data_IF_334029896258
#
_entry.id   IF_334029896258
#
_cell.length_a   1.000
_cell.length_b   1.000
_cell.length_c   1.000
_cell.angle_alpha   90.00
_cell.angle_beta   90.00
_cell.angle_gamma   90.00
#
_symmetry.space_group_name_H-M   'P 1'
#
loop_
_entity.id
_entity.type
_entity.pdbx_description
1 polymer ?
#
# COMPACT_ATOMS: atom_id res chain seq x y z
N UNK A 1 -73.13 -41.29 -46.03
CA UNK A 1 -72.91 -40.03 -46.17
C UNK A 1 -72.48 -39.63 -45.81
N UNK A 2 -71.08 -38.97 -46.21
CA UNK A 2 -69.74 -38.52 -45.93
C UNK A 2 -69.82 -37.31 -46.18
N UNK A 3 -69.10 -36.46 -45.17
CA UNK A 3 -69.02 -35.27 -44.69
C UNK A 3 -67.44 -35.15 -44.30
N UNK A 4 -66.55 -34.57 -45.70
CA UNK A 4 -65.42 -33.63 -45.73
C UNK A 4 -64.99 -32.62 -45.14
N UNK A 5 -64.16 -32.89 -44.29
CA UNK A 5 -64.07 -31.11 -43.34
C UNK A 5 -62.60 -31.23 -43.70
N UNK A 6 -62.31 -29.79 -44.50
CA UNK A 6 -60.88 -29.01 -44.51
C UNK A 6 -60.63 -28.78 -44.17
N UNK A 7 -58.79 -28.91 -44.13
CA UNK A 7 -57.83 -28.54 -42.97
C UNK A 7 -57.60 -27.51 -44.08
N UNK A 8 -57.05 -25.98 -43.13
CA UNK A 8 -56.48 -25.22 -43.81
C UNK A 8 -55.16 -25.24 -42.54
N UNK A 9 -53.83 -25.00 -42.93
CA UNK A 9 -52.42 -25.00 -42.89
C UNK A 9 -52.27 -23.65 -42.11
N UNK A 10 -52.06 -23.44 -41.25
CA UNK A 10 -51.52 -22.37 -39.72
C UNK A 10 -50.35 -22.00 -40.76
N UNK A 11 -50.31 -21.03 -41.07
CA UNK A 11 -48.70 -20.06 -41.04
C UNK A 11 -47.84 -19.86 -40.49
N UNK A 12 -47.12 -20.29 -39.48
CA UNK A 12 -46.15 -19.48 -38.46
C UNK A 12 -45.36 -18.97 -39.25
N UNK A 13 -45.64 -17.20 -38.57
CA UNK A 13 -44.84 -16.41 -38.88
C UNK A 13 -43.57 -16.30 -37.93
N UNK A 14 -42.45 -17.11 -38.99
CA UNK A 14 -41.11 -16.75 -37.95
C UNK A 14 -40.37 -15.16 -38.12
N UNK A 15 -40.49 -14.54 -36.61
CA UNK A 15 -39.87 -13.65 -36.29
C UNK A 15 -38.53 -13.54 -36.09
N UNK A 16 -37.99 -12.81 -37.24
CA UNK A 16 -36.21 -13.16 -37.14
C UNK A 16 -36.17 -11.47 -36.17
N UNK A 17 -35.38 -11.86 -35.03
CA UNK A 17 -35.42 -10.62 -34.03
C UNK A 17 -33.98 -10.43 -34.71
N UNK A 18 -33.44 -9.69 -35.36
CA UNK A 18 -32.06 -8.89 -35.61
C UNK A 18 -31.20 -8.63 -34.59
N UNK A 19 -30.06 -9.59 -34.40
CA UNK A 19 -29.38 -9.29 -33.38
C UNK A 19 -28.16 -8.30 -33.67
N UNK A 20 -28.22 -6.71 -33.34
CA UNK A 20 -27.27 -5.90 -33.47
C UNK A 20 -25.82 -6.24 -32.90
N UNK A 21 -25.17 -6.57 -34.02
CA UNK A 21 -23.91 -6.97 -33.49
C UNK A 21 -23.29 -5.66 -33.10
N UNK A 22 -23.61 -5.29 -31.87
CA UNK A 22 -22.40 -4.38 -31.00
C UNK A 22 -20.72 -4.76 -31.56
N UNK A 23 -20.28 -4.17 -32.50
CA UNK A 23 -19.04 -4.72 -33.07
C UNK A 23 -18.36 -3.13 -31.56
N UNK A 24 -17.71 -3.62 -30.27
CA UNK A 24 -17.20 -3.13 -29.75
C UNK A 24 -15.59 -3.35 -30.50
N UNK A 25 -15.50 -1.42 -30.96
CA UNK A 25 -14.72 -0.80 -31.71
C UNK A 25 -13.31 -0.96 -29.93
N UNK A 26 -12.28 -1.90 -30.20
CA UNK A 26 -11.09 -1.88 -29.27
C UNK A 26 -10.61 -0.48 -29.99
N UNK A 27 -10.11 0.27 -29.08
CA UNK A 27 -9.42 1.31 -29.21
C UNK A 27 -8.24 0.78 -28.98
N UNK A 28 -7.35 0.36 -30.14
CA UNK A 28 -6.16 0.04 -30.07
C UNK A 28 -5.21 1.57 -29.69
N UNK A 29 -5.30 1.72 -28.45
CA UNK A 29 -4.57 2.82 -28.19
C UNK A 29 -2.84 2.67 -28.18
N UNK A 30 -2.29 2.53 -29.38
CA UNK A 30 -0.89 2.74 -29.24
C UNK A 30 -0.27 3.53 -28.57
N UNK A 31 -0.56 3.40 -27.32
CA UNK A 31 0.59 3.90 -26.03
C UNK A 31 2.22 4.33 -26.60
N UNK A 32 2.52 5.30 -27.24
CA UNK A 32 3.52 5.45 -27.61
C UNK A 32 4.20 5.83 -26.05
N UNK A 33 5.03 5.16 -25.28
CA UNK A 33 5.75 5.47 -23.85
C UNK A 33 6.24 6.22 -24.22
N UNK A 34 6.25 7.38 -23.44
CA UNK A 34 7.21 8.69 -23.97
C UNK A 34 8.52 8.39 -22.86
N UNK A 35 9.06 7.00 -22.23
CA UNK A 35 10.08 6.78 -21.32
C UNK A 35 10.43 8.18 -20.80
N UNK A 36 9.60 8.71 -20.05
CA UNK A 36 10.66 9.78 -19.60
C UNK A 36 10.83 10.03 -17.80
N UNK A 37 10.41 8.74 -17.56
CA UNK A 37 10.76 8.55 -16.17
C UNK A 37 12.03 8.76 -15.19
N UNK A 38 13.08 8.50 -15.91
CA UNK A 38 14.11 8.57 -15.59
C UNK A 38 14.61 7.28 -14.21
N UNK A 39 13.58 6.17 -14.37
CA UNK A 39 13.74 5.16 -13.24
C UNK A 39 14.29 3.68 -14.45
N UNK A 40 14.84 2.73 -13.75
CA UNK A 40 15.00 1.38 -14.25
C UNK A 40 13.76 1.04 -14.25
N UNK A 41 13.37 -0.01 -15.16
CA UNK A 41 12.43 -0.80 -15.34
C UNK A 41 12.85 -2.05 -16.48
N UNK A 42 12.14 -3.34 -16.05
CA UNK A 42 12.91 -4.75 -16.49
C UNK A 42 12.26 -4.35 -18.21
N UNK A 43 13.16 -5.27 -18.93
CA UNK A 43 13.15 -5.31 -20.46
C UNK A 43 11.62 -5.62 -21.32
N UNK A 44 11.17 -4.81 -21.92
CA UNK A 44 9.89 -4.70 -22.05
C UNK A 44 8.80 -4.15 -21.42
N UNK A 45 9.61 -3.59 -20.45
CA UNK A 45 8.30 -2.49 -20.32
C UNK A 45 8.90 -0.70 -20.18
N UNK A 46 8.28 -0.04 -19.69
CA UNK A 46 8.22 1.94 -20.31
C UNK A 46 7.77 2.34 -19.11
N UNK A 47 8.85 3.01 -18.47
CA UNK A 47 8.24 4.42 -17.70
C UNK A 47 7.86 5.51 -18.17
N UNK A 48 6.84 6.17 -17.61
CA UNK A 48 6.22 7.39 -17.97
C UNK A 48 6.11 8.09 -16.99
N UNK A 49 5.89 9.72 -17.11
CA UNK A 49 5.59 10.70 -16.20
C UNK A 49 4.07 10.80 -16.57
N UNK A 50 3.04 10.42 -15.49
CA UNK A 50 1.42 10.58 -16.09
C UNK A 50 0.92 12.10 -14.95
N UNK A 51 1.88 12.36 -13.79
CA UNK A 51 1.85 13.57 -13.49
C UNK A 51 2.61 14.19 -12.55
N UNK A 52 2.95 15.44 -12.50
CA UNK A 52 4.15 15.88 -11.62
C UNK A 52 3.22 17.12 -10.46
N UNK A 53 4.32 17.34 -9.56
CA UNK A 53 4.27 18.60 -8.68
C UNK A 53 3.00 18.43 -7.80
N UNK A 54 2.54 17.36 -7.41
CA UNK A 54 1.33 17.30 -7.05
C UNK A 54 1.45 17.70 -5.02
N UNK A 55 2.82 17.41 -4.69
CA UNK A 55 2.70 17.72 -3.59
C UNK A 55 3.34 16.73 -2.60
N UNK A 56 2.89 15.87 -1.56
CA UNK A 56 3.40 14.58 -1.11
C UNK A 56 2.17 14.11 -1.32
N UNK A 57 2.14 13.27 -2.67
CA UNK A 57 1.59 12.11 -3.06
C UNK A 57 1.57 10.57 -2.64
N UNK A 58 0.64 10.18 -2.17
CA UNK A 58 1.11 8.92 -1.10
C UNK A 58 0.36 8.01 -1.65
N UNK A 59 -0.96 7.84 -1.66
CA UNK A 59 -1.48 6.55 -1.96
C UNK A 59 -2.73 6.67 -3.31
N UNK A 60 -2.87 5.72 -4.05
CA UNK A 60 -3.88 5.71 -5.75
C UNK A 60 -4.96 4.98 -5.08
N UNK A 61 -5.84 5.52 -6.02
CA UNK A 61 -6.91 4.46 -6.35
C UNK A 61 -7.42 4.78 -7.86
N UNK A 62 -7.86 4.07 -8.98
CA UNK A 62 -7.71 3.83 -10.31
C UNK A 62 -9.24 4.05 -10.31
N UNK A 63 -10.09 4.92 -11.14
CA UNK A 63 -11.63 4.06 -11.43
C UNK A 63 -11.41 3.53 -12.07
N UNK A 64 -12.63 2.96 -12.66
CA UNK A 64 -12.75 2.05 -14.21
C UNK A 64 -12.66 2.89 -15.46
N UNK A 65 -12.57 3.98 -15.33
CA UNK A 65 -12.70 5.06 -16.26
C UNK A 65 -11.42 5.76 -16.40
N UNK A 66 -10.10 5.31 -15.96
CA UNK A 66 -8.90 5.61 -15.31
C UNK A 66 -8.93 7.01 -15.18
N UNK A 67 -9.59 7.57 -14.35
CA UNK A 67 -9.30 8.74 -13.24
C UNK A 67 -8.88 8.36 -11.81
N UNK A 68 -7.58 8.87 -11.97
CA UNK A 68 -6.34 8.71 -10.81
C UNK A 68 -7.04 9.58 -9.82
N UNK A 69 -6.69 9.26 -8.59
CA UNK A 69 -7.65 9.59 -6.95
C UNK A 69 -6.35 9.56 -6.07
N UNK A 70 -5.35 10.84 -5.70
CA UNK A 70 -4.06 10.50 -4.98
C UNK A 70 -4.63 11.20 -3.91
N UNK A 71 -4.37 10.50 -2.33
CA UNK A 71 -4.35 10.59 -1.17
C UNK A 71 -2.91 12.08 -0.92
N UNK A 72 -3.13 12.79 -0.52
CA UNK A 72 -2.17 13.81 -0.03
C UNK A 72 -1.54 13.65 1.79
N UNK A 73 -0.62 13.78 2.07
CA UNK A 73 -0.13 13.56 3.10
C UNK A 73 -0.39 15.08 3.89
N UNK A 74 -0.89 14.82 4.78
CA UNK A 74 -1.62 15.90 5.86
C UNK A 74 -0.48 17.25 6.08
N UNK A 75 -0.53 18.03 6.65
CA UNK A 75 0.50 19.22 6.86
C UNK A 75 1.74 18.66 7.47
N UNK A 76 2.88 18.99 7.73
CA UNK A 76 4.04 18.94 8.25
C UNK A 76 4.32 20.79 8.67
N UNK A 77 4.90 20.84 9.79
CA UNK A 77 5.18 21.87 10.58
C UNK A 77 5.72 22.74 9.30
N UNK A 78 5.98 23.87 8.78
CA UNK A 78 6.27 24.79 8.19
C UNK A 78 5.80 24.65 6.52
N UNK A 79 4.71 23.50 6.16
CA UNK A 79 3.72 23.24 5.19
C UNK A 79 2.61 24.82 4.84
N UNK A 80 2.22 25.22 4.02
CA UNK A 80 1.17 25.85 3.78
C UNK A 80 -0.36 25.32 3.75
N UNK A 81 -0.63 25.63 4.93
CA UNK A 81 -2.72 24.72 4.62
C UNK A 81 -3.41 25.52 4.32
N UNK A 82 -4.60 24.92 3.95
CA UNK A 82 -5.02 23.64 4.39
C UNK A 82 -4.38 22.93 2.44
N UNK A 83 -4.25 21.57 2.66
CA UNK A 83 -4.04 20.53 2.05
C UNK A 83 -5.26 19.99 1.78
N UNK A 84 -5.38 19.44 0.56
CA UNK A 84 -6.28 18.59 -0.13
C UNK A 84 -6.51 17.09 0.57
N UNK A 85 -8.02 16.78 0.47
CA UNK A 85 -8.33 15.69 1.11
C UNK A 85 -7.55 14.56 0.37
N UNK A 86 -7.79 14.90 -1.03
CA UNK A 86 -7.16 14.07 -2.11
C UNK A 86 -6.85 15.16 -3.60
N UNK A 87 -5.92 14.70 -4.31
CA UNK A 87 -6.59 15.36 -5.74
C UNK A 87 -6.98 14.02 -6.73
N UNK A 88 -7.70 14.71 -7.62
CA UNK A 88 -8.18 13.79 -8.52
C UNK A 88 -7.79 14.50 -10.56
N UNK A 89 -7.80 13.39 -10.85
CA UNK A 89 -6.57 13.78 -12.10
C UNK A 89 -6.80 12.92 -13.81
N UNK A 90 -6.92 13.22 -14.33
CA UNK A 90 -8.03 12.97 -15.96
C UNK A 90 -6.87 13.35 -16.87
N UNK A 91 -6.64 12.13 -17.83
CA UNK A 91 -6.14 12.16 -19.19
C UNK A 91 -7.42 12.54 -20.05
N UNK A 92 -7.23 13.93 -20.46
CA UNK A 92 -8.73 13.79 -21.38
C UNK A 92 -8.63 13.41 -22.61
N UNK A 93 -7.32 13.60 -23.38
CA UNK A 93 -6.93 13.60 -24.66
C UNK A 93 -5.89 12.17 -25.09
N UNK A 94 -5.90 11.54 -24.23
CA UNK A 94 -5.62 10.38 -23.87
C UNK A 94 -3.88 10.37 -24.60
N UNK A 95 -3.41 10.97 -24.06
CA UNK A 95 -1.64 11.49 -24.25
C UNK A 95 -0.69 10.29 -23.53
N UNK A 96 -1.45 9.73 -22.24
CA UNK A 96 -0.72 8.84 -21.09
C UNK A 96 -0.50 10.20 -19.83
N UNK A 97 -0.65 11.36 -19.84
CA UNK A 97 -0.46 12.52 -18.97
C UNK A 97 -1.88 12.96 -18.49
N UNK A 98 -1.84 13.63 -17.41
CA UNK A 98 -3.05 13.67 -16.72
C UNK A 98 -2.98 15.60 -17.13
N UNK A 99 -4.09 16.01 -17.73
CA UNK A 99 -4.09 17.56 -18.39
C UNK A 99 -5.23 18.28 -17.46
N UNK A 100 -6.23 17.21 -16.53
CA UNK A 100 -6.97 17.72 -15.69
C UNK A 100 -6.85 17.57 -14.65
N UNK A 101 -6.61 18.14 -13.11
CA UNK A 101 -5.96 18.06 -11.93
C UNK A 101 -7.27 19.37 -11.16
N UNK A 102 -7.85 18.52 -10.11
CA UNK A 102 -8.27 19.17 -9.05
C UNK A 102 -8.34 18.84 -7.97
N UNK A 103 -7.99 19.17 -6.70
CA UNK A 103 -7.86 19.67 -5.63
C UNK A 103 -8.94 19.29 -4.37
N UNK A 104 -9.54 18.14 -3.80
CA UNK A 104 -10.66 18.20 -3.51
C UNK A 104 -10.82 18.55 -1.70
N UNK A 105 -11.42 19.06 -1.23
CA UNK A 105 -11.50 18.76 0.51
C UNK A 105 -10.38 19.42 0.93
N UNK A 106 -10.33 18.91 2.34
CA UNK A 106 -9.29 19.26 3.23
C UNK A 106 -9.04 18.62 4.17
N UNK A 107 -7.87 18.34 4.79
CA UNK A 107 -7.61 17.50 5.67
C UNK A 107 -7.24 15.89 5.42
N UNK A 108 -6.21 15.78 3.95
CA UNK A 108 -6.00 14.52 3.66
C UNK A 108 -5.04 13.93 4.67
N UNK A 109 -4.52 12.57 4.54
CA UNK A 109 -3.97 11.96 4.80
C UNK A 109 -3.28 10.97 4.09
N UNK A 110 -3.09 9.72 4.72
CA UNK A 110 -2.67 9.09 3.20
C UNK A 110 -3.40 7.73 2.87
N UNK A 111 -4.87 7.17 3.89
CA UNK A 111 -5.07 6.10 3.28
C UNK A 111 -6.00 7.11 2.29
N UNK A 112 -6.24 5.56 0.87
CA UNK A 112 -7.49 5.95 -0.27
C UNK A 112 -7.66 4.79 -0.65
N UNK A 113 -9.15 4.30 -1.23
CA UNK A 113 -9.42 3.05 -1.80
C UNK A 113 -11.29 3.78 -2.93
N UNK A 114 -10.78 3.19 -3.81
CA UNK A 114 -12.12 2.76 -4.43
C UNK A 114 -13.18 1.79 -4.27
N UNK A 115 -14.57 1.42 -3.75
CA UNK A 115 -15.30 0.56 -3.79
C UNK A 115 -16.64 0.89 -3.89
N UNK A 116 -17.24 -0.23 -4.99
CA UNK A 116 -19.17 -0.29 -4.35
C UNK A 116 -19.23 1.22 -4.80
N UNK A 117 -18.65 1.90 -5.65
CA UNK A 117 -18.66 3.35 -6.13
C UNK A 117 -19.03 4.30 -5.26
N UNK A 118 -17.76 4.18 -4.31
CA UNK A 118 -17.66 5.61 -3.62
C UNK A 118 -15.67 5.25 -3.28
N UNK A 119 -15.52 6.38 -3.04
CA UNK A 119 -13.84 6.64 -3.03
C UNK A 119 -13.66 6.87 -1.14
N UNK A 120 -12.67 6.19 -0.82
CA UNK A 120 -12.66 6.07 0.87
C UNK A 120 -11.52 6.76 0.68
N UNK A 121 -11.69 7.97 1.76
CA UNK A 121 -10.78 8.75 1.82
C UNK A 121 -10.02 8.90 3.93
N UNK A 122 -8.94 8.65 3.98
CA UNK A 122 -8.41 8.67 5.69
C UNK A 122 -8.18 10.32 5.44
N UNK A 123 -8.44 11.22 6.85
CA UNK A 123 -8.72 12.73 6.99
C UNK A 123 -8.11 12.41 8.64
N UNK A 124 -7.32 11.33 8.90
CA UNK A 124 -6.47 11.64 10.06
C UNK A 124 -6.87 10.87 11.61
N UNK A 125 -7.95 11.70 11.86
CA UNK A 125 -9.12 10.49 12.84
C UNK A 125 -10.21 10.25 12.20
N UNK A 126 -10.43 10.30 10.98
CA UNK A 126 -11.74 10.01 10.42
C UNK A 126 -11.44 9.13 8.90
N UNK A 127 -12.32 8.48 8.66
CA UNK A 127 -12.44 7.76 7.27
C UNK A 127 -14.02 8.13 6.60
N UNK A 128 -13.49 8.84 5.68
CA UNK A 128 -14.79 9.47 5.20
C UNK A 128 -15.02 8.66 3.82
N UNK A 129 -16.18 8.74 3.04
CA UNK A 129 -15.99 8.20 1.87
C UNK A 129 -17.53 9.34 0.93
N UNK A 130 -17.00 9.59 -0.27
CA UNK A 130 -17.60 10.15 -1.41
C UNK A 130 -18.18 9.23 -1.96
N UNK A 131 -19.49 9.77 -2.65
CA UNK A 131 -20.15 9.34 -3.84
C UNK A 131 -19.53 9.45 -4.97
N UNK A 132 -18.81 8.57 -5.94
CA UNK A 132 -18.93 8.81 -7.10
C UNK A 132 -20.00 8.41 -8.43
N UNK A 133 -19.47 9.68 -9.35
CA UNK A 133 -20.15 9.77 -10.60
C UNK A 133 -19.33 9.78 -11.76
N UNK A 134 -19.63 9.95 -12.96
CA UNK A 134 -19.01 10.01 -14.22
C UNK A 134 -18.34 11.45 -13.85
N UNK A 135 -18.28 12.51 -13.08
CA UNK A 135 -17.71 13.37 -12.94
C UNK A 135 -16.28 13.09 -12.15
N UNK A 136 -15.22 13.80 -12.86
CA UNK A 136 -14.05 14.21 -11.68
C UNK A 136 -13.85 13.97 -10.62
N UNK A 137 -14.95 15.21 -10.12
CA UNK A 137 -14.93 15.85 -8.84
C UNK A 137 -16.24 14.92 -8.07
N UNK A 138 -16.42 14.52 -6.83
CA UNK A 138 -17.70 14.40 -6.23
C UNK A 138 -18.52 15.99 -5.92
N UNK A 139 -19.96 15.56 -6.34
CA UNK A 139 -21.18 16.39 -6.43
C UNK A 139 -21.36 16.89 -4.79
N UNK A 140 -21.54 15.64 -3.64
CA UNK A 140 -21.65 16.03 -2.68
C UNK A 140 -20.96 15.76 -1.71
N UNK A 141 -20.95 16.53 -0.58
CA UNK A 141 -20.35 16.02 0.17
C UNK A 141 -19.68 14.70 1.10
N UNK A 142 -18.99 14.47 1.89
CA UNK A 142 -18.60 12.69 2.12
C UNK A 142 -19.46 12.43 3.31
N UNK A 143 -19.64 10.93 3.35
CA UNK A 143 -20.33 10.37 4.42
C UNK A 143 -19.32 10.02 5.57
N UNK A 144 -19.21 9.93 6.90
CA UNK A 144 -18.27 9.68 7.72
C UNK A 144 -18.62 7.96 8.06
N UNK A 145 -17.91 7.60 7.57
CA UNK A 145 -17.49 5.67 7.78
C UNK A 145 -16.94 5.40 9.17
N UNK A 146 -15.92 5.81 9.78
CA UNK A 146 -15.16 5.46 10.90
C UNK A 146 -14.81 7.14 11.47
N UNK A 147 -15.12 6.79 13.09
CA UNK A 147 -13.91 8.27 13.99
C UNK A 147 -13.62 7.72 14.91
N UNK A 148 -13.47 8.94 15.64
CA UNK A 148 -12.32 8.53 16.95
C UNK A 148 -10.85 7.74 16.63
N UNK A 149 -10.36 7.65 15.23
CA UNK A 149 -9.70 6.89 15.08
C UNK A 149 -7.97 7.46 15.68
N UNK A 150 -7.52 6.73 16.68
CA UNK A 150 -6.58 7.69 17.53
C UNK A 150 -5.64 8.05 16.85
N UNK A 151 -4.76 9.51 17.05
CA UNK A 151 -4.22 10.21 16.40
C UNK A 151 -2.41 9.45 16.89
N UNK A 152 -1.72 9.31 16.29
CA UNK A 152 -0.61 8.84 16.15
C UNK A 152 0.83 10.09 16.26
N UNK A 153 1.38 10.57 17.02
CA UNK A 153 2.70 11.73 16.37
C UNK A 153 4.14 10.89 16.18
N UNK A 154 4.47 9.37 16.04
CA UNK A 154 5.20 8.87 15.68
C UNK A 154 4.53 8.43 14.04
N UNK A 155 4.30 7.11 14.04
CA UNK A 155 3.75 6.65 12.38
C UNK A 155 2.46 7.25 12.30
N UNK A 156 2.35 8.16 11.45
CA UNK A 156 1.13 8.82 11.31
C UNK A 156 0.43 7.93 10.08
N UNK A 157 0.83 8.09 9.14
CA UNK A 157 0.54 7.35 7.97
C UNK A 157 -0.49 5.94 8.52
N UNK A 158 -2.03 6.37 7.83
CA UNK A 158 -2.62 5.47 8.06
C UNK A 158 -3.19 4.73 6.98
N UNK A 159 -2.52 3.32 6.35
CA UNK A 159 -3.67 2.99 5.07
C UNK A 159 -4.58 2.48 5.48
N UNK A 160 -5.17 1.54 4.69
CA UNK A 160 -6.42 0.70 4.74
C UNK A 160 -6.46 -0.11 3.73
N UNK A 161 -7.44 -0.80 3.06
CA UNK A 161 -7.76 -1.95 2.55
C UNK A 161 -9.70 -2.24 2.89
N UNK A 162 -10.13 -2.40 1.64
CA UNK A 162 -11.68 -2.60 1.56
C UNK A 162 -11.70 -4.15 0.33
N UNK A 163 -11.97 -5.05 1.57
CA UNK A 163 -12.22 -6.26 1.23
C UNK A 163 -13.16 -6.74 0.17
N UNK A 164 -13.46 -7.65 -0.30
CA UNK A 164 -14.87 -7.86 -1.26
C UNK A 164 -15.66 -7.80 -0.69
N UNK A 165 -16.04 -8.30 0.65
CA UNK A 165 -17.41 -8.94 1.62
C UNK A 165 -17.54 -7.20 2.41
N UNK A 166 -16.83 -5.94 2.02
CA UNK A 166 -16.93 -4.82 2.66
C UNK A 166 -15.82 -4.69 3.77
N UNK A 167 -15.51 -5.69 4.51
CA UNK A 167 -14.86 -5.63 5.66
C UNK A 167 -13.48 -4.09 5.57
N UNK A 168 -13.38 -3.49 6.06
CA UNK A 168 -12.34 -2.27 6.41
C UNK A 168 -11.20 -3.11 7.36
N UNK A 169 -10.36 -3.06 6.47
CA UNK A 169 -9.09 -3.11 8.03
C UNK A 169 -8.17 -2.04 7.78
N UNK A 170 -8.22 -1.33 8.88
CA UNK A 170 -7.25 0.05 9.36
C UNK A 170 -5.95 -0.24 9.92
N UNK A 171 -4.82 -0.12 9.48
CA UNK A 171 -3.79 0.03 10.20
C UNK A 171 -3.69 0.91 10.78
N UNK A 172 -3.16 0.90 12.42
CA UNK A 172 -3.05 2.04 13.59
C UNK A 172 -1.68 2.08 13.95
N UNK A 173 -0.39 2.64 13.47
CA UNK A 173 0.54 2.31 13.93
C UNK A 173 1.26 2.86 15.41
N UNK A 174 2.27 2.14 15.75
CA UNK A 174 2.66 2.88 17.07
C UNK A 174 3.37 4.06 17.37
N UNK A 175 3.01 4.57 18.47
CA UNK A 175 3.32 6.50 18.44
C UNK A 175 4.43 6.24 18.78
N UNK A 176 5.73 5.17 18.83
CA UNK A 176 6.87 5.27 19.26
C UNK A 176 7.95 4.13 18.87
N UNK A 177 9.03 3.87 19.04
CA UNK A 177 9.83 3.24 18.29
C UNK A 177 9.76 1.45 18.66
N UNK A 178 9.83 1.51 19.98
CA UNK A 178 10.11 0.08 20.91
C UNK A 178 9.00 0.12 22.40
N UNK A 179 8.13 1.07 22.63
CA UNK A 179 7.25 1.18 23.59
C UNK A 179 8.24 1.17 25.16
N UNK A 180 9.71 1.88 24.80
CA UNK A 180 10.22 2.45 25.99
C UNK A 180 9.37 3.15 26.85
N UNK A 181 10.18 3.45 27.97
CA UNK A 181 9.67 4.54 29.09
C UNK A 181 10.27 5.95 28.46
N UNK A 182 11.88 5.71 28.21
CA UNK A 182 12.21 7.32 27.11
C UNK A 182 12.49 6.19 25.58
N UNK A 183 11.37 7.49 24.72
CA UNK A 183 11.87 6.54 23.48
C UNK A 183 13.00 7.29 22.77
N UNK A 184 13.62 6.13 21.78
CA UNK A 184 14.99 6.49 21.16
C UNK A 184 16.27 6.46 22.17
N UNK A 185 16.27 6.23 23.88
CA UNK A 185 16.99 6.82 24.53
C UNK A 185 18.30 5.48 25.10
N UNK A 186 19.46 5.57 25.24
CA UNK A 186 20.54 4.65 25.42
C UNK A 186 19.96 4.02 26.50
N UNK A 187 19.83 2.70 26.26
CA UNK A 187 19.37 1.56 27.70
C UNK A 187 17.92 1.70 28.56
N UNK A 188 17.36 2.41 27.45
CA UNK A 188 15.85 3.06 28.02
C UNK A 188 14.93 1.74 28.25
N UNK A 189 14.69 0.97 29.08
CA UNK A 189 13.65 -0.17 29.48
C UNK A 189 12.65 0.00 28.45
N UNK A 190 11.72 -0.76 28.49
CA UNK A 190 10.63 -1.15 28.23
C UNK A 190 9.41 -1.23 28.83
N UNK A 191 7.74 -0.11 29.15
CA UNK A 191 7.09 -0.21 29.42
C UNK A 191 6.28 -1.80 29.51
N UNK A 192 6.22 -2.30 30.39
CA UNK A 192 5.15 -3.63 31.04
C UNK A 192 4.52 -3.60 31.66
N UNK A 193 2.92 -4.00 31.33
CA UNK A 193 2.53 -4.37 29.78
C UNK A 193 2.89 -2.82 28.90
N UNK A 194 3.35 -3.51 27.71
CA UNK A 194 3.10 -2.15 27.05
C UNK A 194 1.65 -1.28 26.71
N UNK A 195 1.14 -0.51 27.43
CA UNK A 195 -0.06 0.07 27.13
C UNK A 195 -0.74 0.27 25.96
N UNK A 196 0.00 0.86 24.96
CA UNK A 196 0.30 0.97 23.52
C UNK A 196 -0.53 0.10 22.97
N UNK A 197 -0.29 -1.32 23.31
CA UNK A 197 -0.91 -2.24 22.37
C UNK A 197 -2.97 -1.97 22.46
N UNK A 198 -3.00 -1.50 23.45
CA UNK A 198 -4.65 -1.80 23.96
C UNK A 198 -5.10 -1.14 22.65
N UNK A 199 -4.77 0.10 21.92
CA UNK A 199 -4.85 1.31 20.63
C UNK A 199 -4.10 0.97 19.73
N UNK A 200 -2.93 0.52 19.58
CA UNK A 200 -2.31 1.16 18.20
C UNK A 200 -1.40 -0.14 18.35
N UNK A 201 -0.37 -0.07 17.17
CA UNK A 201 0.50 -1.28 16.38
C UNK A 201 -0.57 -2.61 16.32
N UNK A 202 -0.94 -2.16 15.68
CA UNK A 202 -2.31 -3.31 15.04
C UNK A 202 -2.75 -2.95 14.02
N UNK A 203 -4.08 -3.78 13.51
CA UNK A 203 -4.93 -3.43 12.48
C UNK A 203 -6.21 -4.06 13.35
N UNK A 204 -6.82 -2.74 12.59
CA UNK A 204 -8.32 -2.75 13.27
C UNK A 204 -9.79 -3.14 12.15
N UNK A 205 -10.64 -4.18 12.50
CA UNK A 205 -11.86 -4.18 11.31
C UNK A 205 -12.85 -3.43 11.62
N UNK A 206 -13.69 -2.80 10.41
CA UNK A 206 -14.40 -2.46 10.53
C UNK A 206 -15.44 -2.77 9.26
N UNK A 207 -17.03 -2.14 9.10
CA UNK A 207 -17.90 -2.83 7.73
C UNK A 207 -17.84 -1.23 6.82
N UNK A 208 -16.97 -1.25 5.87
CA UNK A 208 -17.26 -0.21 4.43
C UNK A 208 -18.56 0.10 4.25
N UNK A 209 -19.51 -0.45 4.70
CA UNK A 209 -20.82 -0.02 3.87
C UNK A 209 -21.44 0.72 5.42
N UNK A 210 -21.49 0.45 6.57
CA UNK A 210 -21.77 0.64 7.77
C UNK A 210 -21.39 2.51 8.04
N UNK A 211 -22.07 3.59 8.27
CA UNK A 211 -21.88 4.95 8.67
C UNK A 211 -21.65 4.96 9.71
N UNK A 212 -21.16 6.39 10.51
CA UNK A 212 -20.63 6.64 11.48
C UNK A 212 -20.40 5.53 12.91
N UNK A 213 -19.98 4.93 12.27
CA UNK A 213 -18.38 4.22 13.16
C UNK A 213 -17.98 4.10 13.95
N UNK A 214 -17.79 4.21 15.39
CA UNK A 214 -16.96 4.75 16.38
C UNK A 214 -15.50 4.18 16.38
N UNK A 215 -14.23 3.97 16.80
CA UNK A 215 -13.14 3.55 17.05
C UNK A 215 -13.19 2.84 18.28
N UNK A 216 -13.31 1.02 17.91
CA UNK A 216 -13.72 0.48 19.53
C UNK A 216 -12.17 -0.15 19.56
N UNK A 217 -11.62 -0.16 20.57
CA UNK A 217 -10.32 -0.92 20.86
C UNK A 217 -10.46 -2.87 20.97
N UNK A 218 -12.04 -3.09 21.14
CA UNK A 218 -12.51 -4.34 21.01
C UNK A 218 -12.39 -4.82 19.32
N UNK A 219 -12.29 -3.92 18.43
CA UNK A 219 -12.79 -4.02 17.09
C UNK A 219 -11.11 -4.39 16.44
N UNK A 220 -10.14 -4.61 17.24
CA UNK A 220 -8.96 -5.38 16.78
C UNK A 220 -9.34 -6.89 15.85
N UNK A 221 -8.29 -6.46 14.77
CA UNK A 221 -8.14 -7.86 13.89
C UNK A 221 -6.50 -7.97 14.29
N UNK A 222 -5.81 -7.78 14.38
CA UNK A 222 -4.48 -8.24 14.64
C UNK A 222 -3.33 -7.30 15.74
N UNK A 223 -2.20 -7.60 16.54
CA UNK A 223 -1.59 -6.81 16.89
C UNK A 223 -0.27 -7.00 16.70
N UNK A 224 0.76 -6.63 17.58
CA UNK A 224 2.10 -6.59 17.49
C UNK A 224 2.86 -6.24 15.83
N UNK A 225 1.97 -5.42 15.47
CA UNK A 225 2.46 -4.39 13.95
C UNK A 225 3.14 -3.54 14.20
N UNK A 226 4.05 -2.68 14.39
CA UNK A 226 4.80 -1.63 14.86
C UNK A 226 3.77 -0.97 13.68
N UNK A 227 3.79 -0.66 12.45
CA UNK A 227 3.28 0.06 11.62
C UNK A 227 3.15 0.04 9.68
N UNK A 228 2.13 -1.36 9.57
CA UNK A 228 1.80 -1.87 8.40
C UNK A 228 1.40 -0.72 7.83
N UNK A 229 1.95 -0.13 6.83
CA UNK A 229 1.36 1.13 5.53
C UNK A 229 0.86 0.46 4.68
N UNK A 230 1.23 -0.65 4.48
CA UNK A 230 1.19 -1.36 3.27
C UNK A 230 0.35 -2.68 3.48
N UNK A 231 -1.05 -2.94 3.30
CA UNK A 231 -2.27 -3.61 2.89
C UNK A 231 -3.10 -4.10 2.14
N UNK A 232 -2.90 -4.91 1.62
CA UNK A 232 -3.91 -5.59 0.43
C UNK A 232 -4.63 -6.78 1.21
N UNK A 233 -5.39 -7.00 0.02
CA UNK A 233 -6.46 -8.51 -0.15
C UNK A 233 -5.93 -9.21 -1.53
N UNK A 234 -5.13 -10.51 -0.90
CA UNK A 234 -4.92 -11.43 -1.95
C UNK A 234 -5.84 -12.14 -2.58
N UNK A 235 -5.34 -12.66 -4.43
CA UNK A 235 -6.21 -13.33 -4.89
C UNK A 235 -6.74 -14.22 -4.33
N UNK A 236 -6.26 -14.98 -3.26
CA UNK A 236 -6.64 -16.17 -2.01
C UNK A 236 -7.55 -15.56 -1.07
N UNK A 237 -7.82 -14.05 -0.96
CA UNK A 237 -9.02 -13.52 0.28
C UNK A 237 -8.70 -13.54 1.30
N UNK A 238 -7.10 -13.62 1.74
CA UNK A 238 -6.89 -12.88 2.67
C UNK A 238 -5.69 -12.05 2.84
N UNK A 239 -5.75 -11.26 3.96
CA UNK A 239 -5.60 -9.73 4.50
C UNK A 239 -3.62 -9.69 4.60
N UNK A 240 -3.08 -9.25 3.72
CA UNK A 240 -1.64 -8.85 3.42
C UNK A 240 -1.50 -7.47 3.80
N UNK A 241 -0.15 -7.79 4.73
CA UNK A 241 0.44 -6.50 5.54
C UNK A 241 1.83 -6.22 5.03
N UNK A 242 2.53 -5.23 5.10
CA UNK A 242 3.96 -4.90 5.25
C UNK A 242 4.24 -4.48 6.91
N UNK A 243 5.39 -4.53 7.36
CA UNK A 243 5.66 -3.56 8.38
C UNK A 243 6.94 -3.57 8.80
N UNK A 244 7.32 -2.23 9.14
CA UNK A 244 8.88 -1.77 9.22
C UNK A 244 8.97 -2.71 10.76
N UNK A 245 10.17 -2.94 10.67
CA UNK A 245 11.53 -3.17 11.61
C UNK A 245 11.17 -2.02 12.54
N UNK A 246 11.94 -2.06 13.60
CA UNK A 246 12.02 -0.87 14.51
C UNK A 246 13.48 -0.13 14.14
N UNK A 247 13.55 0.42 14.86
CA UNK A 247 15.49 1.70 14.28
C UNK A 247 16.12 1.27 15.82
N UNK A 248 17.50 1.83 15.25
CA UNK A 248 18.41 1.72 16.51
C UNK A 248 18.70 0.40 17.58
N UNK A 249 19.15 -0.04 17.53
CA UNK A 249 19.64 -1.09 17.95
C UNK A 249 20.71 -1.25 18.34
N UNK A 250 21.39 -1.12 17.17
CA UNK A 250 23.03 -0.52 18.10
C UNK A 250 23.16 0.37 18.83
N UNK A 251 22.76 1.80 18.66
CA UNK A 251 22.95 2.93 18.79
C UNK A 251 22.73 2.89 20.49
N UNK A 252 21.28 2.34 20.70
CA UNK A 252 19.97 2.40 21.94
C UNK A 252 20.96 1.41 22.88
N UNK A 253 21.49 0.23 22.52
CA UNK A 253 21.88 -1.03 23.16
C UNK A 253 23.39 -1.54 22.78
N UNK A 254 24.38 -0.92 22.56
CA UNK A 254 25.32 -0.74 22.38
C UNK A 254 26.23 -2.24 23.07
N UNK A 255 26.06 -2.15 24.46
CA UNK A 255 26.78 -2.84 25.25
C UNK A 255 26.17 -4.51 24.89
N UNK A 256 24.46 -4.66 24.31
CA UNK A 256 24.12 -6.11 23.72
C UNK A 256 24.46 -6.08 21.99
N UNK A 257 24.59 -5.09 21.49
CA UNK A 257 24.74 -5.48 19.88
C UNK A 257 26.03 -4.24 19.47
N UNK A 258 27.41 -4.43 20.25
CA UNK A 258 28.51 -4.26 20.24
C UNK A 258 29.47 -3.49 18.35
N UNK A 259 28.35 -4.96 17.43
CA UNK A 259 28.65 -4.54 16.09
C UNK A 259 28.16 -3.38 15.64
N UNK A 260 28.32 -2.15 15.30
CA UNK A 260 27.81 -1.53 14.02
C UNK A 260 26.91 -1.70 13.25
N UNK A 261 27.10 -2.35 12.27
CA UNK A 261 26.63 -3.26 11.36
C UNK A 261 25.48 -3.88 11.57
N UNK A 262 25.11 -4.61 12.86
CA UNK A 262 24.07 -5.50 13.64
C UNK A 262 23.29 -4.62 13.23
N UNK A 263 23.04 -3.30 13.83
CA UNK A 263 21.90 -2.46 13.65
C UNK A 263 21.05 -2.20 12.39
N UNK A 264 22.16 -2.45 11.42
CA UNK A 264 21.88 -1.89 10.05
C UNK A 264 21.47 -3.19 9.33
N UNK A 265 21.64 -4.05 9.91
CA UNK A 265 20.83 -5.30 9.00
C UNK A 265 19.94 -6.01 10.16
N UNK A 266 19.30 -5.27 11.04
CA UNK A 266 18.45 -5.85 11.84
C UNK A 266 17.81 -4.66 12.27
N UNK A 267 16.18 -5.09 12.41
CA UNK A 267 15.18 -6.02 12.30
C UNK A 267 15.36 -6.20 10.49
N UNK A 268 15.15 -7.35 10.21
CA UNK A 268 14.21 -7.15 8.97
C UNK A 268 12.75 -6.49 8.86
N UNK A 269 12.89 -6.14 7.58
CA UNK A 269 11.62 -5.65 7.25
C UNK A 269 10.37 -6.78 6.91
N UNK A 270 9.49 -6.93 6.60
CA UNK A 270 8.35 -7.71 6.92
C UNK A 270 7.62 -8.08 6.10
N UNK A 271 6.90 -9.02 5.66
CA UNK A 271 5.76 -9.07 4.70
C UNK A 271 5.11 -10.24 5.59
N UNK A 272 3.46 -9.99 5.82
CA UNK A 272 2.83 -10.51 6.96
C UNK A 272 2.09 -11.30 6.39
N UNK A 273 1.33 -12.58 6.32
CA UNK A 273 0.03 -13.10 6.13
C UNK A 273 -0.94 -12.76 7.17
N UNK A 274 -2.54 -12.06 7.37
CA UNK A 274 -2.27 -11.28 8.69
C UNK A 274 -4.15 -11.95 9.12
N UNK A 275 -4.32 -13.02 10.06
CA UNK A 275 -5.45 -13.57 10.06
C UNK A 275 -5.98 -12.91 11.76
N UNK A 276 -7.57 -13.00 12.24
CA UNK A 276 -7.81 -12.65 13.57
C UNK A 276 -6.86 -13.19 14.20
N UNK A 277 -7.04 -12.11 15.60
CA UNK A 277 -5.84 -12.62 16.46
C UNK A 277 -4.45 -12.97 16.71
N UNK A 278 -3.65 -12.29 15.26
CA UNK A 278 -2.64 -12.53 14.64
C UNK A 278 -1.81 -11.84 16.25
N UNK A 279 -0.42 -12.14 16.53
CA UNK A 279 0.03 -11.15 17.36
C UNK A 279 1.97 -11.60 16.77
N UNK A 280 2.17 -10.42 16.07
CA UNK A 280 3.13 -10.54 15.46
C UNK A 280 4.87 -9.82 16.21
N UNK A 281 4.29 -9.60 17.49
CA UNK A 281 5.42 -9.45 18.96
C UNK A 281 5.67 -8.15 18.87
N UNK A 282 5.24 -7.16 18.23
CA UNK A 282 6.04 -5.94 18.72
C UNK A 282 5.02 -5.44 19.98
N UNK A 283 6.23 -4.94 20.83
CA UNK A 283 7.38 -4.16 20.68
C UNK A 283 8.26 -5.15 21.28
N UNK A 284 7.86 -6.42 22.03
CA UNK A 284 8.47 -7.39 23.00
C UNK A 284 9.34 -7.98 21.99
N UNK A 285 9.30 -8.49 20.49
CA UNK A 285 9.97 -9.16 19.62
C UNK A 285 10.02 -8.41 18.27
N UNK A 286 11.98 -8.94 18.06
CA UNK A 286 11.85 -8.40 16.43
C UNK A 286 12.60 -9.32 15.71
N UNK A 287 12.76 -9.28 14.36
CA UNK A 287 12.87 -10.47 13.24
C UNK A 287 14.44 -10.21 13.05
N UNK A 288 15.34 -11.34 14.39
CA UNK A 288 16.35 -11.25 14.00
C UNK A 288 16.91 -11.77 12.94
N UNK A 289 17.81 -11.36 11.48
CA UNK A 289 18.38 -12.00 10.04
C UNK A 289 19.57 -12.78 10.86
N UNK A 290 20.28 -12.67 11.60
CA UNK A 290 21.10 -14.07 11.74
C UNK A 290 20.69 -15.06 12.32
N UNK A 291 19.34 -14.68 13.64
CA UNK A 291 19.10 -15.65 14.13
C UNK A 291 17.62 -16.08 12.88
N UNK A 292 17.39 -15.70 12.28
CA UNK A 292 16.18 -15.99 11.25
C UNK A 292 15.02 -16.61 11.71
N UNK A 293 14.47 -15.78 12.92
CA UNK A 293 13.28 -15.82 13.69
C UNK A 293 12.89 -14.64 14.43
N UNK A 294 11.79 -14.74 15.07
CA UNK A 294 11.61 -13.69 16.23
C UNK A 294 12.30 -13.57 17.44
N UNK A 295 13.54 -13.10 18.08
CA UNK A 295 13.97 -12.89 19.21
C UNK A 295 13.71 -11.70 20.13
N UNK A 296 13.69 -12.28 21.66
CA UNK A 296 13.36 -10.97 22.21
C UNK A 296 13.92 -9.67 22.27
N UNK A 297 13.36 -8.86 22.60
CA UNK A 297 13.68 -6.96 22.22
C UNK A 297 14.63 -6.65 23.80
N UNK A 298 15.56 -6.07 23.25
CA UNK A 298 16.63 -5.80 24.40
C UNK A 298 15.34 -4.79 25.49
N UNK A 299 14.94 -4.17 25.23
CA UNK A 299 14.00 -3.39 26.10
C UNK A 299 13.39 -4.15 27.28
N UNK A 300 13.35 -6.00 26.65
CA UNK A 300 12.69 -6.39 27.99
C UNK A 300 13.35 -7.80 27.87
N UNK A 301 14.33 -7.68 28.57
CA UNK A 301 15.55 -8.48 28.66
C UNK A 301 16.28 -9.57 27.91
N UNK A 302 15.67 -8.97 26.26
CA UNK A 302 16.59 -9.99 25.41
C UNK A 302 17.68 -9.45 25.17
N UNK A 303 18.88 -10.35 24.24
CA UNK A 303 19.91 -10.52 23.82
C UNK A 303 20.30 -10.14 22.62
N UNK A 304 19.46 -10.47 21.64
CA UNK A 304 19.07 -11.18 20.20
C UNK A 304 19.28 -12.14 19.67
N UNK A 305 18.94 -12.99 20.44
CA UNK A 305 18.69 -14.41 20.31
C UNK A 305 18.07 -15.11 21.32
N UNK A 306 17.67 -14.93 22.48
CA UNK A 306 16.27 -15.39 23.24
C UNK A 306 14.67 -15.39 22.97
N UNK A 307 14.31 -16.42 22.65
CA UNK A 307 12.80 -16.45 22.36
C UNK A 307 11.88 -16.63 23.34
N UNK A 308 12.06 -16.14 24.25
CA UNK A 308 11.30 -16.30 25.85
C UNK A 308 9.59 -15.91 25.54
N UNK A 309 9.66 -14.40 24.79
CA UNK A 309 8.47 -13.75 25.10
C UNK A 309 8.01 -13.95 23.22
N UNK A 310 8.76 -14.68 22.45
CA UNK A 310 8.42 -14.52 20.95
C UNK A 310 8.12 -15.80 20.64
N UNK A 311 8.28 -16.68 21.41
CA UNK A 311 8.21 -18.39 20.79
C UNK A 311 6.81 -18.54 20.43
N UNK A 312 5.52 -17.91 20.87
CA UNK A 312 4.03 -18.03 20.40
C UNK A 312 3.53 -16.71 19.00
N UNK A 313 4.84 -15.73 18.77
CA UNK A 313 4.20 -15.16 17.98
C UNK A 313 4.16 -15.33 16.36
N UNK A 314 3.87 -15.06 15.61
CA UNK A 314 3.68 -15.19 14.42
C UNK A 314 4.76 -14.41 13.51
N UNK A 315 5.70 -15.53 12.70
CA UNK A 315 6.67 -15.47 12.39
C UNK A 315 6.24 -14.05 11.16
N UNK A 316 6.97 -13.47 10.29
CA UNK A 316 6.84 -12.99 8.92
C UNK A 316 6.69 -13.94 8.08
N UNK A 317 5.69 -13.84 6.93
CA UNK A 317 6.07 -14.36 5.69
C UNK A 317 6.93 -15.05 4.66
N UNK A 318 7.47 -13.08 4.84
CA UNK A 318 8.25 -13.17 3.97
C UNK A 318 9.57 -11.75 4.79
N UNK A 319 10.88 -11.86 4.24
CA UNK A 319 11.83 -11.15 5.36
C UNK A 319 12.68 -10.33 3.68
N UNK A 320 12.69 -8.85 4.25
CA UNK A 320 13.34 -7.86 3.53
C UNK A 320 14.21 -7.34 3.91
N UNK A 321 15.30 -7.46 3.47
CA UNK A 321 16.42 -6.09 3.96
C UNK A 321 16.34 -5.20 4.60
N UNK A 322 16.78 -4.88 6.08
CA UNK A 322 16.52 -4.28 7.15
C UNK A 322 16.67 -2.44 6.83
N UNK A 323 15.17 -1.63 7.37
CA UNK A 323 15.15 -0.38 6.80
C UNK A 323 15.10 0.26 5.56
N UNK A 324 14.92 -0.49 4.49
CA UNK A 324 14.03 -0.06 3.18
C UNK A 324 12.65 0.25 3.44
N UNK A 325 12.04 0.26 4.47
CA UNK A 325 11.31 0.78 4.38
C UNK A 325 9.74 0.87 3.50
N UNK A 326 8.72 -0.42 3.77
CA UNK A 326 8.43 -0.67 3.08
C UNK A 326 6.60 -0.14 3.37
N UNK A 327 6.43 0.52 2.34
CA UNK A 327 5.40 1.52 2.12
C UNK A 327 4.44 0.97 1.75
N UNK A 328 3.99 0.40 0.45
CA UNK A 328 2.34 -0.12 -0.07
C UNK A 328 2.90 -1.79 -0.52
N UNK A 329 1.81 -2.16 -0.81
CA UNK A 329 1.87 -3.36 -1.37
C UNK A 329 0.96 -3.93 -2.30
N UNK A 330 0.70 -4.66 -3.52
CA UNK A 330 -0.37 -4.90 -4.33
C UNK A 330 -0.11 -5.93 -5.09
N UNK A 331 -0.89 -6.94 -5.34
CA UNK A 331 -0.89 -8.18 -6.11
C UNK A 331 -1.64 -7.45 -7.39
N UNK A 332 -1.03 -7.80 -8.20
CA UNK A 332 -1.03 -7.52 -9.99
C UNK A 332 -2.14 -8.29 -10.29
N UNK A 333 -3.23 -7.54 -10.83
CA UNK A 333 -4.36 -8.02 -11.17
C UNK A 333 -5.10 -7.71 -12.25
N UNK A 334 -4.64 -7.13 -13.36
CA UNK A 334 -3.95 -6.52 -14.61
C UNK A 334 -3.64 -7.99 -15.85
N UNK A 335 -4.25 -7.81 -17.08
CA UNK A 335 -3.54 -8.73 -18.00
C UNK A 335 -2.59 -8.02 -19.07
N UNK A 336 -1.74 -6.49 -19.03
CA UNK A 336 -1.07 -6.41 -19.61
C UNK A 336 0.49 -6.82 -19.09
N UNK A 337 0.73 -7.04 -18.26
CA UNK A 337 2.40 -7.32 -17.85
C UNK A 337 2.43 -9.25 -17.78
N UNK A 338 3.73 -9.52 -18.25
CA UNK A 338 4.28 -11.08 -18.23
C UNK A 338 3.41 -12.07 -17.40
N UNK A 339 2.95 -13.29 -17.58
CA UNK A 339 2.39 -14.23 -16.76
C UNK A 339 3.08 -14.07 -15.29
N UNK A 340 4.41 -14.40 -14.92
CA UNK A 340 4.99 -14.03 -14.38
C UNK A 340 4.88 -12.79 -13.03
N UNK A 341 4.52 -11.67 -13.37
CA UNK A 341 3.90 -10.71 -12.45
C UNK A 341 2.89 -10.99 -12.20
N UNK A 342 1.49 -11.57 -12.04
CA UNK A 342 0.39 -12.05 -11.67
C UNK A 342 0.25 -12.97 -10.80
N UNK A 343 1.89 -13.65 -10.44
CA UNK A 343 1.77 -14.94 -9.11
C UNK A 343 2.61 -14.23 -8.31
N UNK A 344 2.14 -13.17 -7.57
CA UNK A 344 2.78 -12.41 -6.25
C UNK A 344 2.50 -10.98 -6.35
N UNK A 345 3.63 -10.46 -5.51
CA UNK A 345 3.25 -9.01 -4.92
C UNK A 345 3.95 -7.90 -5.32
N UNK A 346 4.18 -7.18 -5.72
CA UNK A 346 4.33 -5.79 -5.97
C UNK A 346 4.85 -4.91 -4.43
N UNK A 347 6.22 -4.38 -4.04
CA UNK A 347 6.58 -3.95 -2.34
C UNK A 347 6.94 -2.80 -3.10
N UNK A 348 6.67 -1.45 -2.70
CA UNK A 348 7.46 -0.02 -2.88
C UNK A 348 8.32 -0.30 -1.15
N UNK A 349 9.76 0.54 -1.61
CA UNK A 349 10.55 0.75 -0.43
C UNK A 349 11.40 2.35 -0.48
N UNK A 350 10.41 2.94 0.50
CA UNK A 350 10.55 4.50 0.52
C UNK A 350 12.27 4.80 0.60
N UNK A 351 12.97 3.85 0.87
CA UNK A 351 14.10 4.03 1.11
C UNK A 351 14.47 4.41 2.88
N UNK A 352 15.89 3.89 3.50
CA UNK A 352 16.29 4.03 4.75
C UNK A 352 16.67 5.64 5.22
N UNK A 353 16.30 5.93 6.12
CA UNK A 353 17.23 7.49 6.94
C UNK A 353 18.27 6.84 8.38
N UNK A 354 18.06 5.70 8.36
CA UNK A 354 18.79 5.22 9.55
C UNK A 354 20.12 4.35 10.26
N UNK A 355 20.29 4.32 8.06
CA UNK A 355 21.11 3.21 7.87
C UNK A 355 22.70 4.19 7.94
N UNK A 356 23.90 3.58 8.15
CA UNK A 356 25.26 4.20 7.92
C UNK A 356 25.10 5.07 6.82
N UNK A 357 25.98 6.44 6.84
CA UNK A 357 26.02 7.23 5.57
C UNK A 357 26.95 6.57 4.59
N UNK A 358 26.80 6.70 3.60
CA UNK A 358 26.89 6.02 2.09
C UNK A 358 25.87 3.93 2.31
N UNK A 359 25.75 4.22 2.90
CA UNK A 359 24.85 2.46 3.06
C UNK A 359 23.13 2.44 3.13
N UNK A 360 22.85 4.05 2.60
CA UNK A 360 21.35 4.44 2.77
C UNK A 360 20.55 3.72 1.33
N UNK A 361 19.38 2.86 1.70
CA UNK A 361 19.10 2.13 0.83
C UNK A 361 17.32 2.01 0.59
N UNK A 362 16.43 1.08 -0.40
CA UNK A 362 15.24 1.63 -0.91
C UNK A 362 15.24 2.47 -1.50
N UNK A 363 14.43 3.14 -2.16
CA UNK A 363 14.26 3.80 -3.16
C UNK A 363 13.80 2.91 -4.41
N UNK A 364 12.63 1.84 -4.16
CA UNK A 364 12.64 0.94 -5.56
C UNK A 364 11.60 0.28 -5.18
N UNK A 365 11.44 -0.42 -6.31
CA UNK A 365 9.83 -1.53 -6.21
C UNK A 365 10.02 -3.12 -6.61
N UNK A 366 10.22 -3.84 -6.06
CA UNK A 366 10.55 -5.27 -5.89
C UNK A 366 8.57 -5.69 -6.28
N UNK A 367 9.30 -7.29 -6.76
CA UNK A 367 8.83 -7.95 -6.96
C UNK A 367 8.95 -9.85 -6.26
N UNK A 368 7.79 -9.80 -5.32
CA UNK A 368 8.28 -11.47 -4.90
C UNK A 368 6.85 -12.07 -5.07
N UNK A 369 7.68 -12.88 -6.12
CA UNK A 369 7.02 -14.08 -6.25
C UNK A 369 6.19 -15.39 -5.34
N UNK A 370 4.72 -15.69 -5.19
CA UNK A 370 3.77 -16.42 -4.54
C UNK A 370 3.31 -17.09 -5.25
N UNK A 371 3.36 -18.43 -4.48
CA UNK A 371 2.23 -19.58 -5.05
C UNK A 371 1.35 -19.94 -3.94
N UNK A 372 -0.22 -19.62 -4.27
CA UNK A 372 -0.88 -20.19 -2.84
C UNK A 372 -0.57 -19.47 -1.63
N UNK A 373 -0.40 -18.30 -2.14
CA UNK A 373 0.07 -17.23 -0.22
C UNK A 373 1.43 -17.76 0.46
N UNK A 374 2.22 -18.36 -0.46
CA UNK A 374 3.77 -18.82 -0.04
C UNK A 374 4.92 -18.32 -1.06
N UNK A 375 6.02 -17.65 -0.60
CA UNK A 375 7.04 -17.39 -1.12
C UNK A 375 7.67 -18.50 -2.05
N UNK A 376 8.17 -18.22 -3.41
CA UNK A 376 8.56 -19.51 -4.42
C UNK A 376 9.93 -19.45 -4.59
N UNK A 377 10.45 -18.43 -4.36
CA UNK A 377 12.00 -17.56 -3.99
C UNK A 377 11.93 -16.69 -3.73
N UNK A 378 13.34 -16.03 -4.00
CA UNK A 378 13.96 -14.65 -3.97
C UNK A 378 12.88 -13.61 -4.44
N UNK A 379 12.98 -12.29 -3.76
CA UNK A 379 12.61 -11.67 -4.68
C UNK A 379 12.70 -10.62 -5.85
N UNK A 380 12.91 -10.11 -6.25
CA UNK A 380 13.27 -9.03 -7.77
C UNK A 380 12.92 -7.94 -7.67
N UNK A 381 13.94 -6.69 -8.19
CA UNK A 381 14.02 -5.45 -8.57
C UNK A 381 13.40 -5.43 -9.60
N UNK A 382 12.19 -4.58 -9.64
CA UNK A 382 10.97 -4.69 -10.48
C UNK A 382 11.07 -3.17 -10.91
N UNK A 383 11.45 -2.26 -10.21
CA UNK A 383 12.31 -0.76 -10.75
C UNK A 383 12.73 -0.08 -9.46
N UNK A 384 14.00 0.13 -9.87
CA UNK A 384 15.44 1.19 -9.22
C UNK A 384 15.06 2.68 -9.47
N UNK A 385 16.43 3.42 -9.12
CA UNK A 385 16.81 4.87 -9.66
C UNK A 385 15.67 5.91 -8.86
N UNK A 386 14.78 5.37 -8.05
CA UNK A 386 13.94 6.65 -7.82
C UNK A 386 14.65 7.67 -7.11
N UNK A 387 15.74 7.47 -6.67
CA UNK A 387 16.58 8.37 -5.85
C UNK A 387 17.10 9.52 -6.48
N UNK A 388 17.58 9.07 -7.87
CA UNK A 388 18.28 10.12 -9.08
C UNK A 388 19.47 10.62 -8.58
N UNK A 389 20.07 10.26 -7.79
CA UNK A 389 21.53 10.38 -6.86
C UNK A 389 22.12 8.70 -7.02
N UNK A 390 23.32 8.93 -7.54
CA UNK A 390 24.45 7.94 -7.35
C UNK A 390 23.95 7.12 -5.51
N UNK A 391 24.58 5.39 -5.66
CA UNK A 391 23.63 5.13 -4.42
C UNK A 391 24.34 5.10 -3.44
N UNK A 392 25.41 5.42 -3.69
CA UNK A 392 26.52 6.27 -2.30
C UNK A 392 26.29 7.54 -1.34
N UNK A 393 25.06 8.45 -2.26
CA UNK A 393 24.55 9.50 -1.90
C UNK A 393 22.67 9.32 -1.94
N UNK A 394 22.53 8.16 -1.74
CA UNK A 394 20.93 7.62 -1.31
C UNK A 394 20.98 8.46 0.24
N UNK A 395 20.25 9.55 0.67
CA UNK A 395 19.73 9.65 1.69
C UNK A 395 18.29 10.10 1.29
N UNK A 396 17.28 10.72 2.47
CA UNK A 396 16.02 11.05 2.15
C UNK A 396 16.19 12.86 2.18
N UNK A 397 16.97 13.30 2.56
CA UNK A 397 17.43 15.06 1.87
C UNK A 397 18.59 15.28 0.69
N UNK A 398 18.18 13.90 -0.20
CA UNK A 398 18.70 14.36 -1.20
C UNK A 398 18.26 13.10 -2.48
N UNK A 399 17.41 12.52 -1.83
CA UNK A 399 16.30 11.25 -2.84
C UNK A 399 15.48 12.54 -3.37
N UNK A 400 15.61 12.41 -5.19
CA UNK A 400 15.06 13.29 -5.77
C UNK A 400 13.56 12.98 -6.12
N UNK A 401 13.16 11.70 -5.50
CA UNK A 401 11.95 10.57 -5.80
C UNK A 401 11.96 9.90 -4.57
N UNK A 402 11.03 9.07 -4.35
CA UNK A 402 10.58 8.13 -3.28
C UNK A 402 9.41 7.48 -3.57
N UNK A 403 9.30 6.24 -3.80
CA UNK A 403 8.24 5.19 -4.28
C UNK A 403 7.52 5.41 -3.00
N UNK A 404 6.02 5.44 -3.14
CA UNK A 404 4.75 5.25 -2.09
C UNK A 404 3.94 3.90 -2.59
N UNK A 405 2.76 4.86 -2.72
CA UNK A 405 1.29 4.00 -3.24
C UNK A 405 1.75 3.61 -4.69
N UNK A 406 0.70 2.27 -5.20
CA UNK A 406 0.90 1.79 -5.88
C UNK A 406 -0.90 1.12 -6.13
N UNK A 407 -1.03 1.37 -7.67
CA UNK A 407 -2.37 1.40 -8.24
C UNK A 407 -2.54 0.52 -9.50
N UNK A 408 -2.68 -0.61 -10.16
CA UNK A 408 -3.32 -0.82 -11.39
C UNK A 408 -4.62 -0.44 -12.27
N UNK A 409 -4.34 0.28 -13.14
CA UNK A 409 -5.27 0.65 -13.99
C UNK A 409 -6.22 -0.10 -14.68
N UNK A 410 -6.98 0.44 -15.33
CA UNK A 410 -7.97 -0.78 -16.54
C UNK A 410 -7.10 -1.90 -17.22
N UNK A 411 -6.30 -1.08 -17.92
CA UNK A 411 -5.77 -0.92 -19.27
C UNK A 411 -4.07 -1.86 -18.80
N UNK A 412 -4.30 -2.49 -17.37
CA UNK A 412 -2.88 -3.40 -16.83
C UNK A 412 -1.70 -2.64 -16.52
N UNK A 413 -1.85 -1.17 -16.96
CA UNK A 413 -0.65 -0.65 -16.58
C UNK A 413 -0.72 -0.33 -14.71
N UNK A 414 0.75 0.07 -14.06
CA UNK A 414 1.24 0.25 -13.02
C UNK A 414 0.89 1.08 -12.48
N UNK A 415 0.45 2.25 -12.01
CA UNK A 415 0.64 3.51 -11.15
C UNK A 415 1.64 3.56 -9.98
N UNK A 416 2.82 4.75 -9.72
CA UNK A 416 3.35 4.65 -8.76
C UNK A 416 3.20 6.15 -8.14
N UNK A 417 2.80 6.40 -7.09
CA UNK A 417 3.21 7.85 -6.60
C UNK A 417 4.28 7.91 -5.88
N UNK A 418 5.37 9.25 -6.26
CA UNK A 418 5.78 9.81 -4.86
C UNK A 418 5.63 10.81 -4.42
N UNK A 419 6.40 11.22 -2.48
CA UNK A 419 5.74 11.80 -1.91
C UNK A 419 6.83 12.63 -1.78
N UNK A 420 7.94 12.65 -2.40
CA UNK A 420 8.94 13.58 -2.65
C UNK A 420 9.13 14.59 -4.05
N UNK A 421 8.89 14.49 -4.94
CA UNK A 421 9.09 15.10 -5.70
C UNK A 421 7.84 15.39 -6.19
N UNK A 422 6.53 14.41 -5.30
CA UNK A 422 5.06 15.25 -5.96
C UNK A 422 4.66 14.42 -7.09
N UNK A 423 5.41 13.06 -7.82
CA UNK A 423 4.95 12.59 -9.10
C UNK A 423 4.08 11.43 -8.64
N UNK A 424 3.64 11.13 -10.19
CA UNK A 424 2.91 9.77 -10.23
C UNK A 424 3.58 9.59 -11.60
N UNK A 425 3.73 8.27 -11.08
CA UNK A 425 4.80 7.31 -12.68
C UNK A 425 3.52 6.48 -13.28
N UNK A 426 3.57 6.27 -14.42
CA UNK A 426 2.93 5.05 -15.24
C UNK A 426 3.91 4.13 -16.19
N UNK A 427 3.92 2.47 -15.49
CA UNK A 427 4.56 1.63 -15.98
C UNK A 427 3.67 1.33 -16.78
N UNK A 428 3.94 0.70 -18.16
CA UNK A 428 3.57 -0.10 -19.06
C UNK A 428 4.68 -1.35 -19.68
N UNK A 429 3.39 -2.01 -19.63
CA UNK A 429 4.57 -3.71 -20.66
C UNK A 429 4.08 -3.30 -22.41
N UNK A 430 5.25 -3.02 -22.88
CA UNK A 430 5.31 -2.67 -24.61
C UNK A 430 5.63 -4.00 -25.56
N UNK A 431 6.55 -4.76 -24.53
CA UNK A 431 6.95 -5.93 -24.87
C UNK A 431 6.12 -6.88 -26.02
N UNK A 432 6.79 -8.24 -26.58
CA UNK A 432 6.00 -8.97 -27.13
C UNK A 432 5.22 -10.28 -25.55
N UNK A 433 3.94 -10.12 -25.76
CA UNK A 433 3.65 -11.32 -25.18
C UNK A 433 4.16 -12.77 -25.27
#
# INVERSE_FOLDING_TARGET
MSTLKSLLPLAAALNACAQANVQSSRVTVGSSCANDAAIIVPAGFCASIFADNLGRARYLAIAPNNDVYVSIEGTRPGQQAPLPAFIALRDTDHDGRADRIERVGSKGNTGIALRDGFLYVDQGEVITRYRMTADLVPASPPDTVVSGLPLNPGHRARNFVIAPDGSLYVNVGSPDNSCQVKDRALESPGKDPCEELSTRAGIWKFDARKLNQKFDPAARFATGARNSTGMAIGPDGQLYANTHGRDQLTENWPRIFPDSMYGHENPAESLLEVNRGDDFGWPYCFYSVAEKRLVDAPEYGGDGKKTTRCADKKPPLAIFPAHWAPLDLLFYTGSNFPKRYRNGVFITFHGSWNRMKGMQAGGKIIFQPLANGRPTGPFEIFADEFAGVPPAEINPARAKHRPVGLAVAPDGSLFVADDDGGRIYRITYTGKR
#
